data_IF_039075431239
#
_entry.id   IF_039075431239
#
_cell.length_a   1.000
_cell.length_b   1.000
_cell.length_c   1.000
_cell.angle_alpha   90.00
_cell.angle_beta   90.00
_cell.angle_gamma   90.00
#
_symmetry.space_group_name_H-M   'P 1'
#
loop_
_entity.id
_entity.type
_entity.pdbx_description
1 polymer ?
#
# COMPACT_ATOMS: atom_id res chain seq x y z
N UNK A 1 -1.49 -11.89 14.35
CA UNK A 1 -0.58 -12.28 13.46
C UNK A 1 -0.13 -10.54 12.85
N UNK A 2 0.87 -10.57 12.42
CA UNK A 2 1.47 -9.32 12.40
C UNK A 2 1.05 -8.20 10.41
N UNK A 3 0.62 -7.09 10.66
CA UNK A 3 0.64 -6.35 9.16
C UNK A 3 1.80 -5.82 8.91
N UNK A 4 2.00 -7.00 7.23
CA UNK A 4 3.44 -6.43 6.60
C UNK A 4 3.12 -4.70 6.14
N UNK A 5 4.12 -4.03 5.73
CA UNK A 5 4.22 -3.06 5.33
C UNK A 5 4.82 -3.33 3.69
N UNK A 6 4.85 -2.63 2.49
CA UNK A 6 5.12 -3.28 1.09
C UNK A 6 6.50 -3.35 1.50
N UNK A 7 7.47 -2.27 1.92
CA UNK A 7 8.80 -2.62 1.42
C UNK A 7 9.34 -4.11 2.14
N UNK A 8 8.70 -4.46 3.32
CA UNK A 8 8.47 -6.00 3.93
C UNK A 8 8.78 -7.12 3.25
N UNK A 9 7.03 -6.84 1.86
CA UNK A 9 6.88 -8.10 1.16
C UNK A 9 7.92 -8.33 -0.08
N UNK A 10 8.25 -6.57 -0.14
CA UNK A 10 9.07 -6.70 -1.71
C UNK A 10 10.55 -7.22 -0.91
N UNK A 11 11.40 -6.95 0.04
CA UNK A 11 12.07 -7.84 0.42
C UNK A 11 12.05 -9.45 0.09
N UNK A 12 10.89 -9.81 1.00
CA UNK A 12 10.64 -11.02 0.42
C UNK A 12 11.02 -12.05 -0.92
N UNK A 13 10.46 -10.77 -2.19
CA UNK A 13 10.15 -11.17 -3.36
C UNK A 13 11.95 -10.74 -3.97
N UNK A 14 12.80 -10.08 -3.03
CA UNK A 14 13.75 -9.38 -4.00
C UNK A 14 14.75 -10.02 -4.67
N UNK A 15 15.16 -11.50 -3.39
CA UNK A 15 15.98 -12.01 -4.02
C UNK A 15 15.28 -13.71 -5.30
N UNK A 16 14.59 -13.34 -5.13
CA UNK A 16 13.91 -14.35 -6.50
C UNK A 16 12.44 -15.18 -5.88
N UNK A 17 11.96 -15.51 -6.52
CA UNK A 17 10.79 -16.22 -6.22
C UNK A 17 10.43 -17.52 -7.68
N UNK A 18 9.27 -18.04 -6.79
CA UNK A 18 8.66 -19.37 -7.89
C UNK A 18 7.29 -19.58 -7.67
N UNK A 19 6.79 -19.47 -8.57
CA UNK A 19 5.17 -19.33 -8.57
C UNK A 19 5.28 -21.41 -8.31
N UNK A 20 4.01 -21.51 -7.24
CA UNK A 20 4.06 -23.21 -7.20
C UNK A 20 2.75 -23.55 -6.84
N UNK A 21 2.20 -24.57 -7.30
CA UNK A 21 0.96 -25.12 -7.43
C UNK A 21 0.20 -25.04 -5.61
N UNK A 22 -0.64 -24.29 -5.79
CA UNK A 22 -1.34 -24.63 -4.47
C UNK A 22 -1.83 -26.28 -3.99
N UNK A 23 -1.09 -26.35 -2.60
CA UNK A 23 -1.15 -27.26 -1.82
C UNK A 23 -2.87 -27.44 -1.58
N UNK A 24 -3.31 -28.60 -2.10
CA UNK A 24 -5.07 -28.64 -1.59
C UNK A 24 -5.30 -28.91 -0.60
N UNK A 25 -4.32 -29.28 0.45
CA UNK A 25 -4.32 -30.09 1.39
C UNK A 25 -4.10 -28.72 2.56
N UNK A 26 -4.10 -28.15 2.15
CA UNK A 26 -3.44 -26.39 2.85
C UNK A 26 -4.50 -25.57 2.73
N UNK A 27 -5.10 -25.51 1.52
CA UNK A 27 -6.03 -24.38 0.63
C UNK A 27 -7.12 -24.11 2.02
N UNK A 28 -7.97 -24.94 2.81
CA UNK A 28 -8.92 -24.66 3.32
C UNK A 28 -8.36 -24.37 4.58
N UNK A 29 -7.34 -24.63 5.16
CA UNK A 29 -6.45 -24.02 6.15
C UNK A 29 -6.32 -22.79 6.50
N UNK A 30 -5.59 -22.12 5.28
CA UNK A 30 -5.43 -20.43 4.64
C UNK A 30 -6.36 -19.49 4.79
N UNK A 31 -7.61 -19.87 4.00
CA UNK A 31 -8.90 -19.70 3.37
C UNK A 31 -9.40 -18.86 5.19
N UNK A 32 -9.33 -20.49 6.00
CA UNK A 32 -9.83 -20.15 7.60
C UNK A 32 -9.28 -18.70 7.98
N UNK A 33 -8.02 -19.35 7.96
CA UNK A 33 -7.07 -18.21 8.49
C UNK A 33 -7.12 -16.37 7.96
N UNK A 34 -7.34 -16.36 6.52
CA UNK A 34 -7.53 -15.37 5.83
C UNK A 34 -9.12 -14.59 6.56
N UNK A 35 -10.24 -15.58 6.90
CA UNK A 35 -11.25 -15.29 7.52
C UNK A 35 -11.38 -14.54 8.59
N UNK A 36 -9.89 -14.74 9.69
CA UNK A 36 -9.98 -14.54 10.35
C UNK A 36 -9.53 -13.03 10.47
N UNK A 37 -8.81 -12.90 10.03
CA UNK A 37 -8.13 -11.51 9.98
C UNK A 37 -8.94 -10.45 8.98
N UNK A 38 -10.32 -10.98 8.39
CA UNK A 38 -10.21 -10.14 7.35
C UNK A 38 -11.35 -8.73 8.31
N UNK A 39 -11.48 -8.67 9.43
CA UNK A 39 -11.74 -7.62 9.79
C UNK A 39 -10.92 -6.37 10.04
N UNK A 40 -9.69 -7.17 10.27
CA UNK A 40 -8.80 -5.91 9.88
C UNK A 40 -8.23 -5.34 8.96
N UNK A 41 -9.10 -5.72 7.79
CA UNK A 41 -8.72 -5.44 6.62
C UNK A 41 -9.32 -4.08 5.85
N UNK A 42 -10.52 -4.22 6.47
CA UNK A 42 -11.46 -2.64 6.14
C UNK A 42 -11.98 -3.36 4.71
N UNK A 43 -11.63 -4.67 4.53
CA UNK A 43 -12.60 -5.17 2.93
C UNK A 43 -14.05 -5.21 3.28
N UNK A 44 -14.89 -5.04 2.49
CA UNK A 44 -16.70 -5.99 2.18
C UNK A 44 -16.28 -7.20 3.17
N UNK A 45 -17.56 -7.04 3.79
CA UNK A 45 -17.64 -8.43 4.94
C UNK A 45 -17.06 -9.95 4.04
N UNK A 46 -16.94 -10.96 4.20
CA UNK A 46 -16.40 -12.03 3.81
C UNK A 46 -17.16 -12.83 2.94
N UNK A 47 -18.24 -12.34 3.15
CA UNK A 47 -19.19 -13.12 2.89
C UNK A 47 -20.03 -12.12 1.87
N UNK A 48 -19.66 -11.50 1.00
CA UNK A 48 -19.73 -10.15 -0.23
C UNK A 48 -19.57 -11.31 -1.36
N UNK A 49 -18.71 -11.86 -1.47
CA UNK A 49 -17.92 -12.54 -2.84
C UNK A 49 -16.91 -14.16 -1.92
N UNK A 50 -16.67 -14.95 -3.23
CA UNK A 50 -16.35 -16.12 -2.90
C UNK A 50 -14.83 -15.76 -2.68
N UNK A 51 -14.15 -16.40 -1.70
CA UNK A 51 -12.71 -16.19 -1.14
C UNK A 51 -11.61 -17.59 -1.74
N UNK A 52 -11.17 -17.58 -2.65
CA UNK A 52 -10.37 -18.22 -3.29
C UNK A 52 -9.07 -17.75 -3.01
N UNK A 53 -7.60 -19.23 -2.79
CA UNK A 53 -6.63 -18.80 -3.18
C UNK A 53 -6.20 -19.01 -4.88
N UNK A 54 -6.08 -18.12 -5.05
CA UNK A 54 -5.58 -17.83 -6.75
C UNK A 54 -4.36 -18.17 -7.12
N UNK A 55 -3.00 -17.84 -6.56
CA UNK A 55 -1.57 -18.48 -6.21
C UNK A 55 -1.35 -18.87 -5.35
N UNK A 56 -0.02 -19.21 -5.15
CA UNK A 56 1.19 -19.35 -4.37
C UNK A 56 2.47 -19.23 -5.08
N UNK A 57 3.38 -18.54 -4.15
CA UNK A 57 4.71 -18.14 -4.43
C UNK A 57 5.68 -18.65 -3.16
N UNK A 58 6.28 -19.22 -3.79
CA UNK A 58 7.62 -19.31 -2.97
C UNK A 58 8.58 -18.69 -2.69
N UNK A 59 9.03 -17.72 -1.00
CA UNK A 59 10.46 -17.07 -1.79
C UNK A 59 11.64 -18.01 -1.72
N UNK A 60 12.51 -16.98 -1.70
CA UNK A 60 13.81 -17.50 -1.42
C UNK A 60 14.44 -18.65 -0.02
N UNK A 61 13.41 -18.07 0.90
CA UNK A 61 13.47 -18.71 2.46
C UNK A 61 12.95 -20.13 2.43
N UNK A 62 12.13 -20.08 1.27
CA UNK A 62 11.33 -21.25 1.15
C UNK A 62 9.74 -20.95 1.83
N UNK A 63 9.26 -20.07 2.29
CA UNK A 63 8.32 -19.51 2.95
C UNK A 63 7.04 -19.34 1.47
N UNK A 64 5.83 -19.80 1.85
CA UNK A 64 4.63 -19.63 0.92
C UNK A 64 3.86 -18.10 1.02
N UNK A 65 3.68 -17.31 -0.19
CA UNK A 65 3.48 -16.27 0.03
C UNK A 65 1.49 -16.63 -0.85
N UNK A 66 0.65 -16.88 -0.07
CA UNK A 66 -0.77 -17.50 -0.51
C UNK A 66 -1.39 -16.22 -0.66
N UNK A 67 -2.04 -15.94 -2.07
CA UNK A 67 -2.80 -14.68 -2.10
C UNK A 67 -4.09 -15.31 -2.82
N UNK A 68 -4.73 -14.69 -1.80
CA UNK A 68 -6.17 -14.78 -1.86
C UNK A 68 -7.14 -13.27 -1.91
N UNK A 69 -8.19 -13.73 -3.42
CA UNK A 69 -8.69 -12.46 -4.11
C UNK A 69 -9.52 -11.80 -2.30
N UNK A 70 -9.14 -10.16 -3.34
CA UNK A 70 -9.74 -9.22 -2.50
C UNK A 70 -11.20 -8.87 -3.00
N UNK A 71 -11.42 -7.77 -2.76
CA UNK A 71 -13.28 -6.96 -3.53
C UNK A 71 -13.20 -6.77 -5.12
N UNK A 72 -11.85 -6.78 -5.75
CA UNK A 72 -11.39 -6.04 -6.94
C UNK A 72 -10.71 -6.79 -7.37
N UNK A 73 -10.19 -7.06 -9.16
CA UNK A 73 -9.45 -7.57 -9.71
C UNK A 73 -7.90 -7.22 -9.25
N UNK A 74 -7.08 -8.23 -9.40
CA UNK A 74 -5.80 -8.04 -9.04
C UNK A 74 -5.63 -7.07 -7.30
N UNK A 75 -6.18 -7.39 -6.90
CA UNK A 75 -6.60 -7.13 -5.14
C UNK A 75 -6.41 -8.28 -4.57
N UNK A 76 -5.69 -8.23 -3.52
CA UNK A 76 -5.12 -9.35 -2.54
C UNK A 76 -4.72 -9.34 -1.53
N UNK A 77 -5.34 -9.84 -0.52
CA UNK A 77 -4.88 -10.43 0.78
C UNK A 77 -3.82 -11.87 0.78
N UNK A 78 -2.51 -11.30 0.81
CA UNK A 78 -1.31 -12.17 1.30
C UNK A 78 -1.31 -12.71 2.32
N UNK A 79 -1.24 -13.75 2.22
CA UNK A 79 -0.82 -14.53 3.87
C UNK A 79 0.92 -14.76 3.48
N UNK A 80 2.19 -15.13 4.80
CA UNK A 80 3.29 -15.17 4.66
C UNK A 80 3.48 -16.50 5.59
N UNK A 81 3.54 -18.18 4.97
CA UNK A 81 3.36 -18.86 5.64
C UNK A 81 4.55 -20.13 5.89
N UNK A 82 4.91 -20.54 6.75
CA UNK A 82 6.09 -21.57 6.62
C UNK A 82 5.57 -22.77 5.49
N UNK A 83 6.03 -23.38 4.49
CA UNK A 83 6.13 -24.03 3.72
C UNK A 83 4.95 -25.60 4.09
N UNK A 84 4.70 -25.60 5.41
CA UNK A 84 4.00 -27.20 5.60
C UNK A 84 2.79 -26.59 7.07
N UNK A 85 2.15 -25.15 7.12
CA UNK A 85 1.66 -24.53 7.80
C UNK A 85 0.83 -23.60 7.51
N UNK A 86 -0.30 -24.03 7.86
CA UNK A 86 -1.74 -23.02 7.46
C UNK A 86 -1.85 -21.68 8.69
N UNK A 87 -0.93 -22.01 9.89
CA UNK A 87 -0.94 -20.51 10.62
C UNK A 87 0.46 -19.52 10.07
N UNK A 88 -0.37 -18.50 9.14
CA UNK A 88 -0.08 -17.14 8.83
C UNK A 88 1.29 -16.77 9.68
N UNK A 89 2.46 -16.06 9.40
CA UNK A 89 3.27 -15.15 10.23
C UNK A 89 3.24 -13.93 10.14
N UNK A 90 2.55 -13.35 8.81
CA UNK A 90 2.33 -12.43 8.75
C UNK A 90 1.46 -12.39 7.33
N UNK A 91 0.37 -11.44 7.34
CA UNK A 91 0.16 -10.68 6.22
C UNK A 91 -0.40 -9.46 5.79
N UNK A 92 0.11 -9.25 3.98
CA UNK A 92 -0.56 -7.52 3.59
C UNK A 92 -2.06 -7.69 2.56
N UNK A 93 -2.05 -6.40 2.65
CA UNK A 93 -3.15 -5.97 1.85
C UNK A 93 -2.81 -5.12 0.57
N UNK A 94 -2.28 -5.74 -0.65
CA UNK A 94 -2.16 -5.36 -2.18
C UNK A 94 -3.22 -5.44 -2.78
N UNK A 95 -3.13 -3.98 -3.27
CA UNK A 95 -3.36 -4.05 -4.68
C UNK A 95 -2.64 -3.92 -5.91
N UNK A 96 -2.29 -4.90 -6.76
CA UNK A 96 -1.40 -4.78 -7.79
C UNK A 96 -2.50 -4.26 -9.09
N UNK A 97 -3.19 -4.28 -9.23
CA UNK A 97 -3.96 -3.74 -9.84
C UNK A 97 -3.61 -2.02 -10.24
N UNK A 98 -3.77 -1.47 -8.85
CA UNK A 98 -3.05 0.04 -9.26
C UNK A 98 -2.22 0.27 -9.66
N UNK A 99 -1.17 -0.66 -9.20
CA UNK A 99 0.08 -0.73 -10.16
C UNK A 99 0.18 -0.63 -11.90
N UNK A 100 -0.94 -1.00 -12.26
CA UNK A 100 -0.92 -0.80 -13.76
C UNK A 100 -2.08 0.48 -14.32
N UNK A 101 -2.34 1.43 -13.43
CA UNK A 101 -2.88 2.62 -13.52
C UNK A 101 -1.88 3.59 -13.91
N UNK A 102 -2.27 4.78 -14.63
CA UNK A 102 -1.89 6.04 -14.82
C UNK A 102 -1.82 6.98 -13.76
N UNK A 103 -0.63 7.62 -13.04
CA UNK A 103 -1.01 8.22 -11.59
C UNK A 103 -1.67 9.42 -12.05
N UNK A 104 -2.17 9.81 -11.46
CA UNK A 104 -3.13 11.13 -11.12
C UNK A 104 -2.31 12.15 -9.86
N UNK A 105 -1.96 13.37 -10.35
CA UNK A 105 -1.28 14.23 -9.44
C UNK A 105 -2.49 15.44 -9.24
N UNK A 106 -2.75 15.59 -8.26
CA UNK A 106 -3.67 16.57 -7.57
C UNK A 106 -3.40 17.94 -6.66
N UNK A 107 -3.50 18.29 -6.91
CA UNK A 107 -2.87 19.88 -6.44
C UNK A 107 -3.77 21.02 -6.22
N UNK A 108 -4.49 21.36 -5.70
CA UNK A 108 -5.46 22.77 -5.34
C UNK A 108 -5.09 23.72 -5.41
N UNK A 109 -3.70 23.84 -4.65
CA UNK A 109 -3.26 25.25 -4.80
C UNK A 109 -2.10 25.44 -6.29
N UNK A 110 -1.80 24.41 -7.14
CA UNK A 110 -1.55 24.57 -8.41
C UNK A 110 -2.33 24.84 -9.60
N UNK A 111 -3.82 24.76 -8.86
CA UNK A 111 -5.33 24.38 -9.64
C UNK A 111 -4.33 23.34 -10.66
N UNK A 112 -4.29 22.11 -10.34
CA UNK A 112 -3.09 21.06 -11.17
C UNK A 112 -3.92 19.95 -10.92
N UNK A 113 -4.51 19.38 -12.05
CA UNK A 113 -4.75 17.94 -12.25
C UNK A 113 -4.93 16.77 -13.30
N UNK A 114 -3.84 16.04 -13.34
CA UNK A 114 -2.92 15.32 -14.48
C UNK A 114 -1.86 14.94 -14.36
N UNK A 115 -0.94 14.53 -15.52
CA UNK A 115 -0.43 13.63 -15.33
C UNK A 115 1.21 13.51 -14.20
N UNK A 116 1.61 12.70 -13.12
CA UNK A 116 2.84 13.12 -12.09
C UNK A 116 3.80 13.37 -12.35
N UNK A 117 4.40 14.14 -13.05
CA UNK A 117 5.87 15.04 -13.52
C UNK A 117 6.43 15.57 -12.30
N UNK A 118 8.01 15.30 -12.97
CA UNK A 118 8.71 15.70 -11.66
C UNK A 118 8.70 17.09 -11.26
N UNK A 119 8.80 17.86 -12.42
CA UNK A 119 8.35 19.34 -12.69
C UNK A 119 7.32 19.82 -11.85
N UNK A 120 6.31 19.46 -12.51
CA UNK A 120 5.37 19.79 -11.96
C UNK A 120 5.14 19.55 -9.81
N UNK A 121 5.59 18.59 -9.16
CA UNK A 121 5.52 18.33 -8.13
C UNK A 121 6.49 18.86 -7.58
N UNK A 122 7.42 19.01 -7.98
CA UNK A 122 8.66 20.07 -7.41
C UNK A 122 8.17 21.53 -6.69
N UNK A 123 7.68 21.67 -8.16
CA UNK A 123 7.00 23.14 -8.27
C UNK A 123 5.60 23.50 -7.16
N UNK A 124 5.22 22.38 -6.84
CA UNK A 124 3.55 22.39 -6.08
C UNK A 124 4.07 21.90 -4.83
N UNK A 125 4.95 20.79 -3.92
CA UNK A 125 5.30 20.62 -2.96
C UNK A 125 6.03 22.06 -2.42
N UNK A 126 7.52 22.63 -3.09
CA UNK A 126 7.78 24.24 -2.37
C UNK A 126 6.77 25.06 -2.09
N UNK A 127 5.40 24.75 -2.63
CA UNK A 127 4.75 25.65 -2.14
C UNK A 127 3.50 26.09 -1.62
N UNK A 128 3.01 25.10 -1.13
CA UNK A 128 2.22 23.91 -0.24
C UNK A 128 1.20 25.14 0.83
N UNK A 129 2.25 25.98 1.53
CA UNK A 129 1.84 27.02 2.24
C UNK A 129 1.46 28.37 1.77
N UNK A 130 1.42 28.77 0.24
CA UNK A 130 1.24 29.55 0.00
C UNK A 130 -0.74 29.64 -0.25
N UNK A 131 -1.60 28.50 -0.13
CA UNK A 131 -2.75 28.00 -0.40
C UNK A 131 -3.75 28.19 1.05
N UNK A 132 -4.61 28.12 0.90
CA UNK A 132 -5.73 27.78 2.30
C UNK A 132 -5.83 26.24 2.32
N UNK A 133 -5.76 25.44 0.97
CA UNK A 133 -5.81 24.05 1.14
C UNK A 133 -4.41 23.39 1.32
N UNK A 134 -3.55 23.54 1.85
CA UNK A 134 -2.00 23.40 1.45
C UNK A 134 -1.99 21.88 1.46
N UNK A 135 -2.66 20.91 0.72
CA UNK A 135 -2.39 19.76 0.11
C UNK A 135 -2.68 19.25 -1.18
N UNK A 136 -1.84 18.15 -1.54
CA UNK A 136 -1.47 17.50 -2.41
C UNK A 136 -1.73 15.83 -2.32
N UNK A 137 -2.04 15.25 -3.69
CA UNK A 137 -2.27 14.08 -3.48
C UNK A 137 -2.00 13.47 -5.09
N UNK A 138 -1.23 11.88 -5.08
CA UNK A 138 -1.04 11.28 -6.25
C UNK A 138 -1.98 10.09 -6.06
N UNK A 139 -3.18 10.04 -6.61
CA UNK A 139 -4.60 8.98 -6.75
C UNK A 139 -3.86 7.69 -7.64
N UNK A 140 -3.36 6.82 -7.11
CA UNK A 140 -3.17 5.41 -7.98
C UNK A 140 -4.30 4.36 -8.74
N UNK A 141 -5.08 4.10 -7.44
CA UNK A 141 -6.12 3.72 -7.68
C UNK A 141 -7.78 4.16 -6.26
N UNK A 142 -8.59 2.87 -6.56
CA UNK A 142 -9.69 3.45 -5.49
C UNK A 142 -9.22 3.07 -3.89
N UNK A 143 -8.60 4.19 -3.18
CA UNK A 143 -8.47 3.75 -1.75
C UNK A 143 -6.85 3.10 -1.84
N UNK A 144 -6.12 3.65 -2.99
CA UNK A 144 -4.69 3.21 -3.39
C UNK A 144 -4.08 5.02 -3.54
N UNK A 145 -3.37 5.72 -2.45
CA UNK A 145 -2.65 7.03 -3.02
C UNK A 145 -1.55 7.39 -2.10
N UNK A 146 -0.46 8.37 -2.24
CA UNK A 146 -0.27 8.95 -1.42
C UNK A 146 -0.71 10.85 -1.59
N UNK A 147 -0.44 11.50 -0.54
CA UNK A 147 -0.86 12.48 0.11
C UNK A 147 -0.12 13.17 0.96
N UNK A 148 -0.11 14.59 0.76
CA UNK A 148 0.69 15.68 1.37
C UNK A 148 0.33 16.55 1.92
N UNK A 149 0.24 16.97 3.28
CA UNK A 149 -0.27 18.39 3.62
C UNK A 149 0.68 19.03 4.37
N UNK A 150 0.74 20.29 4.81
CA UNK A 150 1.99 20.99 5.43
C UNK A 150 0.93 22.13 5.76
N UNK A 151 1.63 21.81 7.40
CA UNK A 151 0.51 22.32 8.82
C UNK A 151 0.71 23.82 8.90
N UNK A 152 0.10 24.40 9.56
CA UNK A 152 0.20 25.88 9.78
C UNK A 152 1.50 26.37 10.51
N UNK A 153 2.10 25.25 11.05
CA UNK A 153 3.29 25.45 11.25
C UNK A 153 4.65 25.72 10.47
N UNK A 154 3.81 25.11 9.16
CA UNK A 154 5.19 24.42 8.32
C UNK A 154 5.93 23.50 8.02
N UNK A 155 5.40 22.67 9.02
CA UNK A 155 5.93 21.08 8.99
C UNK A 155 5.00 20.60 8.05
N UNK A 156 5.02 19.30 7.35
CA UNK A 156 4.96 18.52 6.27
C UNK A 156 4.36 16.96 6.87
N UNK A 157 3.27 16.47 6.93
CA UNK A 157 2.51 15.40 6.96
C UNK A 157 2.24 14.82 5.68
N UNK A 158 3.01 13.60 5.35
CA UNK A 158 3.18 12.73 4.30
C UNK A 158 2.21 11.39 5.15
N UNK A 159 1.47 10.61 3.91
CA UNK A 159 0.98 10.19 3.92
C UNK A 159 0.50 9.11 3.09
N UNK A 160 0.72 7.88 2.78
CA UNK A 160 -0.24 6.65 1.65
C UNK A 160 -1.24 5.38 2.62
N UNK A 161 -2.32 5.43 1.57
CA UNK A 161 -2.92 4.37 1.72
C UNK A 161 -2.80 3.57 0.72
N UNK A 162 -3.17 2.13 1.22
CA UNK A 162 -2.98 0.62 0.47
C UNK A 162 -4.47 0.32 0.38
N UNK A 163 -5.17 0.59 -0.74
CA UNK A 163 -6.44 -0.40 -0.86
C UNK A 163 -7.76 0.25 0.35
N UNK A 164 -7.91 0.36 1.66
CA UNK A 164 -8.57 0.78 2.30
C UNK A 164 -7.69 1.50 3.66
N UNK A 165 -8.56 2.65 4.21
CA UNK A 165 -8.61 3.05 5.65
C UNK A 165 -7.78 2.06 6.44
N UNK A 166 -8.16 0.86 6.71
CA UNK A 166 -7.18 0.01 7.82
C UNK A 166 -5.71 -0.18 7.57
N UNK A 167 -5.44 0.58 5.79
CA UNK A 167 -3.73 0.24 5.44
C UNK A 167 -3.78 1.52 5.21
N UNK A 168 -3.52 2.83 5.98
CA UNK A 168 -3.16 3.97 6.22
C UNK A 168 -1.95 4.49 6.83
N UNK A 169 -1.05 4.89 6.37
CA UNK A 169 0.18 5.21 6.89
C UNK A 169 0.61 6.26 6.99
N UNK A 170 1.46 7.04 8.10
CA UNK A 170 1.90 8.60 8.05
C UNK A 170 3.71 8.20 8.24
N UNK A 171 4.17 8.31 7.33
CA UNK A 171 5.78 9.02 7.85
C UNK A 171 6.36 9.83 8.82
N UNK A 172 7.26 8.91 9.59
CA UNK A 172 7.73 9.53 11.01
C UNK A 172 8.38 10.51 11.11
N UNK A 173 8.47 11.03 11.60
CA UNK A 173 9.42 12.49 11.70
C UNK A 173 9.13 13.39 10.85
N UNK A 174 10.17 15.02 11.13
CA UNK A 174 9.84 15.82 10.59
C UNK A 174 10.39 15.78 8.67
N UNK A 175 9.78 16.52 8.09
CA UNK A 175 9.97 16.34 6.22
C UNK A 175 10.02 17.72 5.90
N UNK A 176 10.91 18.14 5.44
CA UNK A 176 11.27 19.37 4.22
C UNK A 176 10.71 18.75 2.73
N UNK A 177 10.57 19.96 2.10
CA UNK A 177 9.73 20.33 0.58
C UNK A 177 10.59 19.08 -0.16
N UNK A 178 11.78 19.17 0.29
CA UNK A 178 12.92 18.22 -0.71
C UNK A 178 12.56 16.87 -0.53
N UNK A 179 12.84 16.30 0.69
CA UNK A 179 12.10 15.13 1.21
C UNK A 179 11.20 14.48 0.15
N UNK A 180 9.67 15.60 0.77
CA UNK A 180 8.54 15.06 -0.07
C UNK A 180 8.61 14.85 -1.16
N UNK A 181 9.33 15.71 -1.91
CA UNK A 181 8.76 15.66 -3.46
C UNK A 181 9.37 14.23 -4.00
N UNK A 182 10.96 13.82 -3.56
CA UNK A 182 11.64 12.68 -3.79
C UNK A 182 10.79 11.80 -3.50
N UNK A 183 10.04 11.85 -2.49
CA UNK A 183 8.97 10.52 -1.79
C UNK A 183 7.80 10.48 -2.99
N UNK A 184 7.10 12.07 -2.99
CA UNK A 184 6.69 11.89 -4.44
C UNK A 184 6.71 11.52 -5.61
N UNK A 185 7.73 11.84 -6.49
CA UNK A 185 8.44 11.64 -7.69
C UNK A 185 8.56 10.25 -7.54
N UNK A 186 9.17 9.04 -6.51
CA UNK A 186 9.08 8.09 -6.49
C UNK A 186 8.41 7.11 -6.61
N UNK A 187 7.16 7.61 -6.18
CA UNK A 187 5.60 7.08 -5.95
C UNK A 187 5.19 7.07 -6.96
N UNK A 188 5.20 8.43 -7.75
CA UNK A 188 4.61 9.00 -9.36
C UNK A 188 5.32 7.93 -10.36
N UNK A 189 6.64 7.69 -10.36
CA UNK A 189 7.32 6.73 -11.31
C UNK A 189 7.33 5.64 -11.44
N UNK A 190 6.84 4.79 -10.23
CA UNK A 190 6.05 3.41 -9.72
C UNK A 190 7.68 2.91 -9.35
N UNK A 191 8.79 3.67 -9.20
CA UNK A 191 9.95 3.02 -8.71
C UNK A 191 9.77 3.13 -6.70
N UNK A 192 9.90 1.65 -6.65
CA UNK A 192 9.99 1.15 -4.83
C UNK A 192 10.78 2.22 -4.36
N UNK A 193 11.34 3.04 -4.10
CA UNK A 193 12.31 3.85 -3.17
C UNK A 193 11.74 4.40 -1.86
N UNK A 194 10.18 5.29 -2.37
CA UNK A 194 9.16 5.64 -1.71
C UNK A 194 9.11 4.91 0.08
N UNK A 195 9.01 3.71 -0.88
CA UNK A 195 8.41 2.63 0.53
C UNK A 195 9.33 2.68 1.53
N UNK A 196 10.96 2.57 1.54
CA UNK A 196 11.91 2.81 2.51
C UNK A 196 12.45 4.26 2.94
N UNK A 197 12.69 5.15 1.55
CA UNK A 197 12.96 6.65 1.96
C UNK A 197 12.46 7.19 2.79
N UNK A 198 11.31 6.65 3.89
CA UNK A 198 10.89 7.37 4.81
C UNK A 198 10.74 5.90 6.03
N UNK A 199 10.47 6.37 7.18
CA UNK A 199 9.65 5.13 7.83
C UNK A 199 8.12 5.41 7.91
N UNK A 200 7.90 4.54 8.13
CA UNK A 200 6.05 4.61 7.96
C UNK A 200 5.69 3.73 9.09
N UNK A 201 4.08 4.57 9.86
CA UNK A 201 3.45 4.52 10.58
C UNK A 201 2.28 3.93 10.54
N UNK A 202 1.64 3.00 10.77
CA UNK A 202 0.29 2.68 10.74
C UNK A 202 -0.44 3.71 11.38
N UNK A 203 -1.37 4.24 10.60
CA UNK A 203 -2.83 4.99 11.56
C UNK A 203 -3.63 4.36 11.92
N UNK A 204 -4.75 4.33 12.72
CA UNK A 204 -6.08 3.98 12.78
C UNK A 204 -6.82 5.54 12.81
N UNK A 205 -7.34 5.51 11.81
CA UNK A 205 -8.39 6.56 11.04
C UNK A 205 -9.88 6.42 12.54
N UNK A 206 -10.21 7.45 12.95
CA UNK A 206 -11.63 7.23 13.78
C UNK A 206 -12.80 7.34 12.57
N UNK A 207 -13.36 5.79 12.80
CA UNK A 207 -14.74 6.33 11.92
C UNK A 207 -15.25 7.54 12.49
N UNK A 208 -15.61 8.13 11.15
CA UNK A 208 -16.60 9.20 11.60
C UNK A 208 -17.72 9.19 11.62
#
# INVERSE_FOLDING_TARGET
MRLLQLHEYLDLLAAGGSSVPVPEELRAGWLEQARRIWPDTGLEPWQAQPREVIACHRDPHGRLLVHINADHDDCFVILVCAPTQTAPEAWLLFDIGAEYNEIVFVCPYADYEGPAGDEVIDASIAHLNRHHDPFAVLLMGEGTYMQVYQDESGQYELEHQLVTTACHYLAEGPLDAAAVAAVFKSYARGDKGWTTAVRWRRIELAAE
#
